data_IF_474003208007
#
_entry.id   IF_474003208007
#
_cell.length_a   1.000
_cell.length_b   1.000
_cell.length_c   1.000
_cell.angle_alpha   90.00
_cell.angle_beta   90.00
_cell.angle_gamma   90.00
#
_symmetry.space_group_name_H-M   'P 1'
#
loop_
_entity.id
_entity.type
_entity.pdbx_description
1 polymer ?
#
# COMPACT_ATOMS: atom_id res chain seq x y z
N UNK A 1 -7.77 -0.96 5.02
CA UNK A 1 -7.90 0.39 3.26
C UNK A 1 -6.55 0.44 2.59
N UNK A 2 -5.47 0.40 3.17
CA UNK A 2 -4.19 1.10 2.59
C UNK A 2 -3.42 -0.16 1.94
N UNK A 3 -3.89 -1.20 2.36
CA UNK A 3 -3.19 -2.46 1.95
C UNK A 3 -3.96 -3.24 0.44
N UNK A 4 -5.47 -2.94 0.91
CA UNK A 4 -6.24 -3.44 -0.43
C UNK A 4 -6.19 -1.82 -1.29
N UNK A 5 -5.97 -0.93 -1.44
CA UNK A 5 -5.70 0.24 -2.27
C UNK A 5 -4.34 0.08 -3.09
N UNK A 6 -3.29 -1.14 -2.01
CA UNK A 6 -1.69 -1.03 -2.71
C UNK A 6 -2.27 -2.43 -3.76
N UNK A 7 -2.55 -3.26 -2.97
CA UNK A 7 -2.70 -4.37 -3.73
C UNK A 7 -3.78 -4.66 -5.06
N UNK A 8 -4.36 -3.22 -5.17
CA UNK A 8 -5.24 -3.06 -6.83
C UNK A 8 -4.58 -2.04 -7.30
N UNK A 9 -3.66 -1.77 -6.86
CA UNK A 9 -2.59 -0.45 -7.93
C UNK A 9 -3.81 1.13 -7.90
N UNK A 10 -4.52 0.90 -6.77
CA UNK A 10 -5.50 2.58 -6.35
C UNK A 10 -4.39 3.57 -6.05
N UNK A 11 -3.49 4.24 -6.98
CA UNK A 11 -2.69 5.04 -6.40
C UNK A 11 -3.59 6.42 -5.55
N UNK A 12 -4.32 7.29 -6.02
CA UNK A 12 -5.11 8.09 -6.26
C UNK A 12 -5.71 8.22 -4.44
N UNK A 13 -5.69 6.62 -4.14
CA UNK A 13 -6.61 6.15 -2.84
C UNK A 13 -5.45 5.88 -2.05
N UNK A 14 -3.88 5.12 -2.25
CA UNK A 14 -3.29 5.24 -1.36
C UNK A 14 -2.94 6.57 -1.14
N UNK A 15 -2.49 7.58 -2.04
CA UNK A 15 -2.17 8.90 -1.52
C UNK A 15 -2.83 9.49 -0.54
N UNK A 16 -4.67 9.40 -0.72
CA UNK A 16 -5.54 9.95 0.25
C UNK A 16 -5.49 9.25 1.11
N UNK A 17 -4.69 8.03 1.13
CA UNK A 17 -5.04 7.26 2.56
C UNK A 17 -3.86 7.93 3.47
N UNK A 18 -2.49 7.87 2.77
CA UNK A 18 -1.31 8.69 3.12
C UNK A 18 -1.39 10.16 4.05
N UNK A 19 -1.93 10.85 2.94
CA UNK A 19 -2.32 11.87 3.39
C UNK A 19 -3.17 12.18 4.69
N UNK A 20 -3.86 11.05 4.93
CA UNK A 20 -5.40 10.80 5.83
C UNK A 20 -4.08 10.12 7.18
N UNK A 21 -2.84 10.25 7.01
CA UNK A 21 -2.00 9.65 8.03
C UNK A 21 -2.20 8.26 8.29
N UNK A 22 -2.45 7.42 6.99
CA UNK A 22 -2.17 5.78 7.44
C UNK A 22 -0.83 5.44 7.45
N UNK A 23 -0.53 4.82 8.13
CA UNK A 23 0.90 4.25 8.44
C UNK A 23 1.13 2.58 7.24
N UNK A 24 1.97 3.37 6.43
CA UNK A 24 2.42 2.23 5.45
C UNK A 24 3.59 1.41 5.77
N UNK A 25 3.70 1.14 7.25
CA UNK A 25 4.57 0.24 7.95
C UNK A 25 4.02 -0.50 8.80
N UNK A 26 2.29 -0.25 8.57
CA UNK A 26 1.67 -1.24 9.38
C UNK A 26 1.58 -2.70 8.90
N UNK A 27 1.66 -3.45 10.21
CA UNK A 27 1.83 -4.92 9.04
C UNK A 27 0.15 -5.74 9.42
N UNK A 28 -0.13 -6.40 8.19
CA UNK A 28 -0.99 -7.85 8.32
C UNK A 28 -0.58 -8.62 9.81
N UNK A 29 -1.53 -9.26 9.53
CA UNK A 29 -1.07 -10.69 10.68
C UNK A 29 -0.15 -11.85 9.55
N UNK A 30 0.07 -11.41 9.03
CA UNK A 30 1.53 -12.68 8.17
C UNK A 30 2.45 -11.63 8.08
N UNK A 31 2.32 -10.21 8.86
CA UNK A 31 4.17 -9.89 8.91
C UNK A 31 4.02 -9.07 7.60
N UNK A 32 3.11 -8.75 6.82
CA UNK A 32 3.34 -7.32 5.39
C UNK A 32 2.95 -6.63 5.23
N UNK A 33 3.65 -5.70 4.86
CA UNK A 33 3.18 -4.10 4.70
C UNK A 33 2.31 -4.11 3.21
N UNK A 34 1.90 -2.88 3.18
CA UNK A 34 0.80 -2.51 1.95
C UNK A 34 1.95 -2.57 1.07
N UNK A 35 3.02 -1.94 1.08
CA UNK A 35 4.12 -2.39 0.16
C UNK A 35 4.09 -4.09 -0.68
N UNK A 36 4.51 -4.66 0.13
CA UNK A 36 4.47 -6.09 0.38
C UNK A 36 3.77 -6.86 -0.21
N UNK A 37 2.38 -6.74 0.26
CA UNK A 37 1.09 -7.01 -0.68
C UNK A 37 1.18 -6.36 -2.05
N UNK A 38 1.36 -5.31 -2.27
CA UNK A 38 1.40 -4.33 -3.94
C UNK A 38 2.70 -5.09 -4.71
N UNK A 39 3.56 -5.31 -3.67
CA UNK A 39 4.43 -6.30 -5.00
C UNK A 39 4.06 -8.01 -4.96
N UNK A 40 3.61 -7.79 -4.23
CA UNK A 40 2.74 -9.58 -3.89
C UNK A 40 1.96 -9.90 -5.29
N UNK A 41 1.15 -8.95 -5.67
CA UNK A 41 0.28 -8.49 -6.55
C UNK A 41 0.24 -7.73 -8.25
N UNK A 42 1.56 -7.53 -8.56
CA UNK A 42 2.16 -6.92 -9.27
C UNK A 42 1.61 -5.08 -9.42
N UNK A 43 1.17 -4.82 -8.06
CA UNK A 43 0.89 -3.02 -8.73
C UNK A 43 1.91 -2.70 -8.30
N UNK A 44 2.37 -2.36 -9.60
CA UNK A 44 4.01 -1.59 -9.28
C UNK A 44 4.15 -0.13 -8.92
N UNK A 45 3.12 0.62 -9.48
CA UNK A 45 2.71 2.23 -9.53
C UNK A 45 2.29 2.23 -7.59
N UNK A 46 1.79 1.46 -7.13
CA UNK A 46 1.12 1.48 -5.82
C UNK A 46 2.43 0.80 -5.09
N UNK A 47 3.63 0.19 -4.89
CA UNK A 47 4.59 -0.18 -4.43
C UNK A 47 5.32 1.01 -4.54
N UNK A 48 5.57 1.51 -5.96
CA UNK A 48 6.71 2.69 -6.06
C UNK A 48 6.15 3.56 -4.99
N UNK A 49 5.11 4.36 -5.00
CA UNK A 49 4.47 5.37 -4.28
C UNK A 49 4.76 4.51 -2.72
N UNK A 50 4.40 3.49 -2.10
CA UNK A 50 4.90 2.87 -1.03
C UNK A 50 6.46 2.65 -0.65
N UNK A 51 7.10 3.18 -1.86
CA UNK A 51 8.89 3.22 -1.64
C UNK A 51 9.29 4.26 -0.75
N UNK A 52 8.78 5.14 -0.53
CA UNK A 52 9.08 7.02 0.02
C UNK A 52 8.89 6.91 1.33
#
# INVERSE_FOLDING_TARGET
ALMFAAMFNRCEIVECLLAQGADPQAQDSQGMTARDLAQAMGATDAAAQLAG
#
